data_IF_772878456508
#
_entry.id   IF_772878456508
#
_cell.length_a   1.000
_cell.length_b   1.000
_cell.length_c   1.000
_cell.angle_alpha   90.00
_cell.angle_beta   90.00
_cell.angle_gamma   90.00
#
_symmetry.space_group_name_H-M   'P 1'
#
loop_
_entity.id
_entity.type
_entity.pdbx_description
1 polymer ?
#
# COMPACT_ATOMS: atom_id res chain seq x y z
N UNK A 1 -9.63 2.38 -1.11
CA UNK A 1 -10.72 3.14 -2.25
C UNK A 1 -9.57 2.24 -3.91
N UNK A 2 -10.19 2.17 -5.08
CA UNK A 2 -9.54 1.94 -5.76
C UNK A 2 -10.26 2.83 -6.92
N UNK A 3 -9.68 3.34 -8.06
CA UNK A 3 -10.06 4.93 -8.51
C UNK A 3 -9.39 4.04 -9.83
N UNK A 4 -10.07 4.54 -11.19
CA UNK A 4 -9.10 4.60 -12.50
C UNK A 4 -8.66 6.06 -12.79
N UNK A 5 -7.45 5.55 -13.13
CA UNK A 5 -6.40 7.15 -14.07
C UNK A 5 -6.91 8.57 -14.30
N UNK A 6 -8.46 7.54 -15.40
CA UNK A 6 -9.20 8.60 -16.08
C UNK A 6 -10.44 9.04 -15.20
N UNK A 7 -10.38 8.84 -14.35
CA UNK A 7 -11.79 10.01 -13.73
C UNK A 7 -10.81 10.77 -12.38
N UNK A 8 -9.48 11.09 -12.38
CA UNK A 8 -8.79 11.78 -11.86
C UNK A 8 -7.88 12.61 -12.40
N UNK A 9 -7.98 14.05 -11.55
CA UNK A 9 -6.71 15.25 -12.06
C UNK A 9 -5.51 14.43 -12.40
N UNK A 10 -5.30 15.18 -13.51
CA UNK A 10 -3.83 14.16 -14.00
C UNK A 10 -2.16 14.98 -12.94
N UNK A 11 -2.86 16.28 -12.48
CA UNK A 11 -2.09 17.29 -11.66
C UNK A 11 -1.93 16.50 -9.91
N UNK A 12 -0.76 16.85 -9.60
CA UNK A 12 -0.20 16.56 -8.39
C UNK A 12 -1.63 17.43 -7.61
N UNK A 13 -1.49 18.43 -7.24
CA UNK A 13 -2.28 19.16 -6.46
C UNK A 13 -3.92 19.16 -6.73
N UNK A 14 -4.37 18.59 -7.89
CA UNK A 14 -5.45 18.85 -7.78
C UNK A 14 -6.09 17.20 -7.53
N UNK A 15 -5.61 16.31 -8.09
CA UNK A 15 -5.48 14.82 -7.05
C UNK A 15 -5.41 14.85 -5.93
N UNK A 16 -4.47 15.09 -5.21
CA UNK A 16 -4.13 15.40 -3.72
C UNK A 16 -5.48 16.23 -2.92
N UNK A 17 -6.27 17.12 -3.80
CA UNK A 17 -7.19 17.34 -2.88
C UNK A 17 -8.53 16.77 -3.21
N UNK A 18 -8.47 15.74 -4.49
CA UNK A 18 -9.59 15.38 -4.87
C UNK A 18 -9.47 13.63 -4.07
N UNK A 19 -8.33 13.32 -3.30
CA UNK A 19 -8.08 11.89 -2.68
C UNK A 19 -8.32 12.43 -1.18
N UNK A 20 -7.86 13.38 -0.40
CA UNK A 20 -8.61 14.57 0.50
C UNK A 20 -10.31 14.50 0.76
N UNK A 21 -10.52 15.01 -0.17
CA UNK A 21 -12.15 15.03 0.09
C UNK A 21 -12.78 13.40 -0.22
N UNK A 22 -12.12 12.60 -1.16
CA UNK A 22 -12.97 11.11 -0.91
C UNK A 22 -13.00 10.91 0.18
N UNK A 23 -11.63 10.57 1.16
CA UNK A 23 -11.34 10.00 2.05
C UNK A 23 -12.06 10.34 3.32
N UNK A 24 -12.23 12.38 2.95
CA UNK A 24 -12.85 12.88 4.36
C UNK A 24 -11.67 13.48 5.18
N UNK A 25 -10.68 13.58 5.03
CA UNK A 25 -9.35 14.18 5.41
C UNK A 25 -9.23 15.60 4.87
N UNK A 26 -8.84 16.51 6.47
CA UNK A 26 -7.95 16.00 7.35
C UNK A 26 -9.48 15.91 8.16
N UNK A 27 -9.61 14.78 8.93
CA UNK A 27 -10.82 14.80 9.60
C UNK A 27 -10.06 13.58 10.71
N UNK A 28 -10.24 13.67 12.22
CA UNK A 28 -9.81 12.22 12.78
C UNK A 28 -11.19 11.09 12.53
N UNK A 29 -12.07 11.27 12.46
CA UNK A 29 -13.64 10.22 11.94
C UNK A 29 -13.72 10.24 10.81
N UNK A 30 -13.03 10.72 9.94
CA UNK A 30 -13.05 10.91 7.97
C UNK A 30 -14.51 11.05 7.92
N UNK A 31 -15.89 11.32 8.60
CA UNK A 31 -17.03 11.22 8.82
C UNK A 31 -17.95 11.70 7.52
N UNK A 32 -17.12 12.84 6.83
CA UNK A 32 -17.80 13.48 5.44
C UNK A 32 -16.71 12.68 4.20
N UNK A 33 -16.58 11.62 4.33
CA UNK A 33 -15.91 10.60 3.19
C UNK A 33 -16.30 8.97 3.44
N UNK A 34 -14.49 8.71 2.29
CA UNK A 34 -15.03 7.11 2.54
C UNK A 34 -14.08 6.49 3.59
N UNK A 35 -13.11 7.80 4.20
CA UNK A 35 -12.68 6.77 4.63
C UNK A 35 -12.89 6.19 6.27
N UNK A 36 -12.32 5.08 6.93
CA UNK A 36 -12.35 4.82 7.87
C UNK A 36 -11.60 4.89 9.21
N UNK A 37 -11.32 6.10 9.20
CA UNK A 37 -10.80 6.51 10.65
C UNK A 37 -9.40 5.96 10.99
N UNK A 38 -8.79 5.07 10.31
CA UNK A 38 -7.31 4.63 10.84
C UNK A 38 -6.55 4.16 8.91
N UNK A 39 -5.20 4.51 9.47
CA UNK A 39 -4.16 4.63 8.70
C UNK A 39 -4.78 3.35 7.44
N UNK A 40 -5.00 2.43 7.92
CA UNK A 40 -4.93 1.28 7.17
C UNK A 40 -6.16 1.38 5.97
N UNK A 41 -7.14 1.93 6.50
CA UNK A 41 -8.39 2.37 5.95
C UNK A 41 -8.30 3.56 5.01
N UNK A 42 -7.54 4.28 5.41
CA UNK A 42 -7.30 5.81 4.66
C UNK A 42 -6.59 5.54 3.04
N UNK A 43 -6.85 4.71 2.31
CA UNK A 43 -5.73 4.49 1.68
C UNK A 43 -6.31 4.13 0.27
N UNK A 44 -5.78 5.24 -0.73
CA UNK A 44 -5.97 5.11 -2.30
C UNK A 44 -5.17 4.63 -3.05
N UNK A 45 -5.56 3.64 -4.36
CA UNK A 45 -5.00 2.88 -5.54
C UNK A 45 -5.44 3.63 -6.68
N UNK A 46 -4.64 4.44 -7.61
CA UNK A 46 -5.03 4.68 -8.95
C UNK A 46 -5.17 4.30 -10.12
N UNK A 47 -5.26 3.27 -10.91
CA UNK A 47 -5.12 2.07 -11.79
C UNK A 47 -5.33 2.61 -13.28
N UNK A 48 -4.93 2.15 -14.44
CA UNK A 48 -4.87 2.64 -15.63
C UNK A 48 -4.18 1.02 -16.17
N UNK A 49 -4.87 0.91 -17.53
CA UNK A 49 -3.93 -0.10 -18.34
C UNK A 49 -3.12 0.59 -19.44
N UNK A 50 -2.27 0.38 -19.35
CA UNK A 50 -1.22 0.97 -21.01
C UNK A 50 -0.31 0.06 -21.18
N UNK A 51 -0.80 -0.28 -22.64
CA UNK A 51 0.13 -1.24 -23.83
C UNK A 51 0.22 -2.78 -23.36
N UNK A 52 -0.85 -3.73 -22.51
CA UNK A 52 -0.48 -4.88 -21.64
C UNK A 52 -0.42 -4.92 -20.41
N UNK A 53 -0.24 -3.84 -19.54
CA UNK A 53 0.54 -3.72 -18.17
C UNK A 53 -0.39 -2.96 -17.47
N UNK A 54 -0.81 -3.13 -16.26
CA UNK A 54 -1.83 -2.29 -15.46
C UNK A 54 -0.51 -1.83 -14.58
N UNK A 55 -0.78 -0.23 -14.80
CA UNK A 55 0.07 0.33 -14.45
C UNK A 55 -0.87 0.58 -12.96
N UNK A 56 -0.20 0.71 -11.51
CA UNK A 56 -1.09 1.45 -10.31
C UNK A 56 -0.52 2.32 -9.51
N UNK A 57 -0.80 3.52 -9.08
CA UNK A 57 -0.32 4.29 -7.90
C UNK A 57 -0.55 4.31 -6.71
N UNK A 58 -0.08 3.67 -5.83
CA UNK A 58 -0.46 4.00 -4.28
C UNK A 58 -0.70 5.42 -3.58
N UNK A 59 -1.43 5.64 -3.07
CA UNK A 59 -1.38 7.11 -2.22
C UNK A 59 -1.83 6.38 -0.59
N UNK A 60 -0.74 7.12 0.92
CA UNK A 60 -1.36 6.66 1.80
C UNK A 60 -2.35 7.93 2.12
N UNK A 61 -3.26 8.61 2.58
CA UNK A 61 -4.03 9.56 3.13
C UNK A 61 -4.20 9.71 4.33
N UNK A 62 -3.39 11.04 4.71
CA UNK A 62 -3.28 11.46 6.15
C UNK A 62 -5.15 11.34 6.84
N UNK A 63 -5.14 10.71 8.20
CA UNK A 63 -6.84 10.65 8.69
C UNK A 63 -6.52 12.42 8.96
N UNK A 64 -6.15 12.87 10.09
CA UNK A 64 -5.98 14.33 10.65
C UNK A 64 -4.98 15.47 10.62
N UNK A 65 -4.59 15.10 8.89
CA UNK A 65 -3.70 15.58 8.42
C UNK A 65 -3.95 15.63 6.62
N UNK A 66 -3.81 17.04 5.65
CA UNK A 66 -4.23 17.38 4.98
C UNK A 66 -3.26 16.37 4.15
N UNK A 67 -2.60 15.53 4.31
CA UNK A 67 -1.14 14.98 3.50
C UNK A 67 -1.64 13.24 2.67
N UNK A 68 -1.22 13.65 1.58
CA UNK A 68 -0.80 12.48 0.46
C UNK A 68 0.24 12.32 -0.24
N UNK A 69 0.59 11.13 0.73
CA UNK A 69 1.97 10.08 0.23
C UNK A 69 2.37 9.31 -0.53
N UNK A 70 2.58 9.05 -1.43
CA UNK A 70 3.56 8.82 -2.72
C UNK A 70 4.28 7.52 -2.53
N UNK A 71 5.68 7.82 -1.29
CA UNK A 71 6.82 7.55 -1.14
C UNK A 71 6.98 5.67 -0.18
N UNK A 72 5.53 5.51 0.41
CA UNK A 72 4.93 4.53 0.90
C UNK A 72 5.06 3.43 -0.10
N UNK A 73 4.62 2.10 -0.06
CA UNK A 73 3.95 1.50 -0.60
C UNK A 73 3.26 0.13 0.38
N UNK A 74 2.12 -0.07 -0.01
CA UNK A 74 1.08 -1.22 1.39
C UNK A 74 1.30 -2.71 0.19
N UNK A 75 2.05 -3.72 0.40
CA UNK A 75 2.29 -4.84 -0.01
C UNK A 75 0.54 -5.89 -0.29
N UNK A 76 -0.41 -5.26 0.53
CA UNK A 76 -1.58 -5.87 0.70
C UNK A 76 -2.01 -5.22 -0.59
N UNK A 77 -2.47 -4.23 -0.59
CA UNK A 77 -3.03 -3.67 -1.80
C UNK A 77 -2.72 -3.90 -3.24
N UNK A 78 -1.40 -4.36 -2.83
CA UNK A 78 -1.17 -4.32 -4.50
C UNK A 78 -1.71 -4.98 -5.21
N UNK A 79 -1.98 -6.52 -4.27
CA UNK A 79 -2.78 -8.06 -4.73
C UNK A 79 -4.11 -7.42 -5.35
N UNK A 80 -4.73 -6.37 -4.66
CA UNK A 80 -6.28 -6.12 -5.49
C UNK A 80 -6.10 -5.63 -6.43
N UNK A 81 -5.12 -5.05 -6.96
CA UNK A 81 -4.84 -4.66 -8.39
C UNK A 81 -5.20 -4.99 -9.35
N UNK A 82 -4.72 -6.68 -9.59
CA UNK A 82 -5.19 -7.46 -10.99
C UNK A 82 -6.94 -7.96 -10.96
N UNK A 83 -7.08 -8.11 -9.51
CA UNK A 83 -8.84 -8.40 -9.90
C UNK A 83 -9.52 -7.21 -9.98
N UNK A 84 -9.11 -5.76 -9.54
CA UNK A 84 -9.87 -4.74 -9.69
C UNK A 84 -10.00 -4.69 -11.43
N UNK A 85 -8.25 -4.83 -12.12
CA UNK A 85 -8.23 -4.32 -13.44
C UNK A 85 -8.78 -5.38 -14.17
N UNK A 86 -9.08 -6.92 -14.16
CA UNK A 86 -10.35 -7.63 -14.42
C UNK A 86 -11.21 -7.41 -14.25
N UNK A 87 -12.10 -7.04 -12.83
CA UNK A 87 -13.10 -6.60 -13.23
C UNK A 87 -13.74 -5.58 -13.61
N UNK A 88 -12.98 -4.17 -13.95
CA UNK A 88 -13.08 -3.15 -14.74
C UNK A 88 -13.15 -3.21 -15.98
N UNK A 89 -12.58 -4.28 -17.00
CA UNK A 89 -12.11 -4.78 -17.64
C UNK A 89 -11.29 -3.70 -18.82
N UNK A 90 -10.47 -3.68 -17.93
CA UNK A 90 -8.90 -2.85 -18.01
C UNK A 90 -8.07 -4.27 -18.65
N UNK A 91 -8.38 -5.04 -18.06
CA UNK A 91 -7.44 -6.73 -18.78
C UNK A 91 -8.67 -7.29 -19.22
N UNK A 92 -8.00 -7.85 -20.60
CA UNK A 92 -9.21 -9.11 -21.67
C UNK A 92 -9.73 -10.18 -20.53
N UNK A 93 -11.04 -10.09 -20.07
CA UNK A 93 -11.30 -11.21 -18.98
C UNK A 93 -11.11 -12.60 -20.18
N UNK A 94 -10.81 -13.63 -19.46
CA UNK A 94 -10.64 -15.45 -20.12
C UNK A 94 -10.34 -16.15 -18.51
N UNK A 95 -11.29 -16.55 -18.69
CA UNK A 95 -11.59 -17.43 -17.43
C UNK A 95 -10.32 -18.47 -17.17
N UNK A 96 -10.66 -19.06 -16.19
CA UNK A 96 -9.20 -19.94 -15.65
C UNK A 96 -8.33 -19.18 -14.84
N UNK A 97 -7.05 -19.89 -14.56
CA UNK A 97 -5.87 -19.29 -14.12
C UNK A 97 -4.87 -18.17 -15.61
N UNK A 98 -4.69 -16.92 -14.90
CA UNK A 98 -4.08 -15.76 -15.94
C UNK A 98 -3.20 -15.50 -14.69
N UNK A 99 -2.40 -14.57 -15.72
CA UNK A 99 -1.32 -13.51 -15.32
C UNK A 99 -1.18 -12.16 -15.39
N UNK A 100 -1.23 -11.28 -14.74
CA UNK A 100 -1.40 -9.85 -15.27
C UNK A 100 -0.45 -9.10 -14.89
N UNK A 101 0.20 -8.42 -15.67
CA UNK A 101 1.36 -7.53 -15.41
C UNK A 101 0.98 -6.37 -14.95
N UNK A 102 1.63 -6.14 -13.79
CA UNK A 102 1.50 -4.66 -12.95
C UNK A 102 2.71 -3.90 -13.11
N UNK A 103 2.82 -2.69 -13.10
CA UNK A 103 4.08 -1.80 -12.67
C UNK A 103 3.72 -0.91 -11.78
N UNK A 104 4.32 -0.74 -10.73
CA UNK A 104 4.26 0.00 -9.76
C UNK A 104 4.35 1.68 -10.13
N UNK A 105 3.66 2.54 -10.23
CA UNK A 105 4.34 3.80 -10.81
C UNK A 105 4.71 4.73 -9.76
N UNK A 106 4.83 4.41 -8.40
CA UNK A 106 5.34 5.28 -7.24
C UNK A 106 7.14 4.48 -7.68
N UNK A 107 7.43 3.64 -7.75
CA UNK A 107 8.72 2.78 -7.48
C UNK A 107 9.67 2.19 -8.88
N UNK A 108 8.93 2.12 -9.62
CA UNK A 108 8.82 1.36 -10.62
C UNK A 108 9.29 0.07 -11.23
N UNK A 109 8.82 -0.54 -9.67
CA UNK A 109 8.70 -2.44 -9.98
C UNK A 109 7.36 -2.87 -10.75
N UNK A 110 8.10 -3.87 -11.72
CA UNK A 110 7.38 -4.64 -12.30
C UNK A 110 7.09 -5.68 -11.62
N UNK A 111 5.63 -6.06 -11.27
CA UNK A 111 4.81 -6.92 -10.78
C UNK A 111 4.27 -8.30 -11.75
N UNK A 112 4.43 -9.60 -11.48
CA UNK A 112 3.48 -10.83 -12.46
C UNK A 112 2.55 -10.96 -10.81
N UNK A 113 1.26 -10.45 -11.13
CA UNK A 113 -0.03 -11.52 -10.25
C UNK A 113 -0.50 -12.28 -10.99
N UNK A 114 -0.71 -13.39 -10.54
CA UNK A 114 -1.55 -15.07 -10.83
C UNK A 114 -2.59 -14.96 -9.65
N UNK A 115 -3.86 -14.75 -10.98
CA UNK A 115 -5.58 -14.89 -10.29
C UNK A 115 -6.31 -15.75 -10.79
N UNK A 116 -6.77 -16.54 -10.43
CA UNK A 116 -8.13 -17.17 -11.16
C UNK A 116 -9.08 -16.56 -11.52
N UNK A 117 -9.73 -16.17 -12.81
CA UNK A 117 -10.82 -15.50 -13.36
C UNK A 117 -11.87 -16.47 -13.43
N UNK A 118 -13.16 -16.36 -13.05
CA UNK A 118 -14.64 -17.09 -13.10
C UNK A 118 -15.62 -16.06 -13.75
N UNK A 119 -16.71 -16.71 -14.94
CA UNK A 119 -17.34 -15.40 -15.45
C UNK A 119 -16.66 -14.21 -15.64
N UNK A 120 -15.72 -14.12 -16.25
CA UNK A 120 -15.13 -12.93 -16.77
C UNK A 120 -15.17 -11.84 -15.60
N UNK A 121 -15.26 -12.53 -14.47
CA UNK A 121 -14.67 -11.33 -13.17
C UNK A 121 -12.88 -12.51 -12.05
N UNK A 122 -13.08 -11.81 -11.71
CA UNK A 122 -12.00 -12.23 -10.46
C UNK A 122 -12.59 -13.45 -9.61
N UNK A 123 -12.26 -14.49 -9.33
CA UNK A 123 -12.43 -15.30 -8.02
C UNK A 123 -12.43 -15.16 -7.00
N UNK A 124 -13.30 -15.45 -6.41
CA UNK A 124 -13.46 -14.53 -4.68
C UNK A 124 -13.43 -15.84 -3.95
N UNK A 125 -14.31 -16.52 -3.66
CA UNK A 125 -14.70 -17.64 -3.35
C UNK A 125 -14.44 -19.22 -3.10
N UNK A 126 -13.36 -19.45 -2.11
CA UNK A 126 -12.18 -20.29 -1.92
C UNK A 126 -12.33 -20.94 -0.31
N UNK A 127 -10.90 -21.56 -0.28
CA UNK A 127 -10.37 -22.53 0.91
C UNK A 127 -9.37 -21.85 1.48
N UNK A 128 -8.99 -20.66 1.13
CA UNK A 128 -7.46 -19.97 1.27
C UNK A 128 -7.76 -18.84 2.49
N UNK A 129 -7.08 -18.76 3.95
CA UNK A 129 -7.53 -18.35 4.82
C UNK A 129 -6.54 -17.81 5.22
N UNK A 130 -6.53 -16.18 5.62
CA UNK A 130 -5.37 -15.09 6.23
C UNK A 130 -5.79 -15.29 7.38
N UNK A 131 -4.39 -14.56 8.27
CA UNK A 131 -4.30 -14.32 9.62
C UNK A 131 -5.12 -13.01 9.31
N UNK A 132 -5.98 -12.40 10.13
CA UNK A 132 -6.72 -11.18 10.20
C UNK A 132 -7.47 -10.79 9.46
N UNK A 133 -8.38 -11.50 8.71
CA UNK A 133 -9.80 -11.23 8.05
C UNK A 133 -10.42 -12.98 8.16
N UNK A 134 -11.66 -12.45 8.84
CA UNK A 134 -12.42 -13.54 8.57
C UNK A 134 -12.69 -14.25 7.59
N UNK A 135 -13.29 -15.14 7.39
CA UNK A 135 -13.90 -16.13 6.23
C UNK A 135 -12.34 -16.38 5.46
N UNK A 136 -12.95 -17.13 3.98
CA UNK A 136 -11.81 -17.75 3.33
C UNK A 136 -11.88 -17.19 1.74
N UNK A 137 -11.09 -17.38 0.71
CA UNK A 137 -11.32 -16.93 -0.46
C UNK A 137 -10.10 -17.30 -1.56
N UNK A 138 -9.87 -17.19 -2.42
CA UNK A 138 -8.85 -17.67 -3.65
C UNK A 138 -7.46 -16.52 -3.17
N UNK A 139 -5.94 -17.62 -3.20
CA UNK A 139 -5.38 -17.32 -3.61
C UNK A 139 -4.86 -16.00 -4.64
N UNK A 140 -4.30 -15.09 -4.16
CA UNK A 140 -3.36 -13.98 -5.18
C UNK A 140 -1.68 -14.47 -5.10
N UNK A 141 -1.31 -14.83 -6.52
CA UNK A 141 0.10 -14.85 -6.04
C UNK A 141 1.06 -13.73 -7.02
N UNK A 142 1.53 -12.90 -6.19
CA UNK A 142 2.61 -11.49 -6.49
C UNK A 142 3.63 -12.07 -6.26
N UNK A 143 4.52 -12.08 -7.84
CA UNK A 143 5.94 -12.02 -7.86
C UNK A 143 6.46 -11.05 -8.21
N UNK A 144 7.72 -10.34 -8.06
CA UNK A 144 8.29 -9.34 -8.10
C UNK A 144 9.67 -9.61 -7.55
N UNK A 145 10.36 -8.76 -8.38
CA UNK A 145 12.56 -8.61 -8.26
C UNK A 145 12.58 -7.10 -7.68
N UNK A 146 13.36 -7.09 -6.71
CA UNK A 146 13.90 -6.39 -5.74
C UNK A 146 15.16 -6.50 -6.05
N UNK A 147 15.70 -5.27 -6.79
CA UNK A 147 17.13 -4.53 -7.07
C UNK A 147 17.88 -4.35 -5.26
N UNK A 148 19.13 -5.34 -4.89
CA UNK A 148 19.55 -4.71 -4.05
C UNK A 148 20.19 -2.99 -3.59
N UNK A 149 19.72 -2.97 -2.78
CA UNK A 149 20.42 -1.68 -2.65
C UNK A 149 21.86 -1.17 -2.77
N UNK A 150 22.35 0.01 -3.76
CA UNK A 150 23.38 0.60 -3.92
C UNK A 150 24.57 0.63 -2.34
N UNK A 151 25.31 -0.63 -2.22
CA UNK A 151 26.43 -0.52 -1.03
C UNK A 151 26.89 0.64 -1.61
N UNK A 152 27.05 1.63 -0.94
CA UNK A 152 27.73 3.12 -0.82
C UNK A 152 29.17 2.64 0.20
N UNK A 153 30.14 2.40 -1.12
CA UNK A 153 31.60 2.28 -0.95
C UNK A 153 32.19 2.66 -1.92
N UNK A 154 33.26 3.39 -1.92
CA UNK A 154 34.29 4.46 -2.83
C UNK A 154 33.85 3.56 -4.01
N UNK A 155 33.77 3.31 -5.53
CA UNK A 155 33.95 2.79 -6.73
C UNK A 155 32.56 2.25 -7.16
N UNK A 156 32.60 2.46 -8.92
CA UNK A 156 31.34 2.48 -9.08
C UNK A 156 30.76 0.91 -8.38
N UNK A 157 30.17 0.93 -7.81
CA UNK A 157 29.23 -0.31 -6.78
C UNK A 157 28.35 -1.02 -7.62
N UNK A 158 29.34 -2.13 -7.80
CA UNK A 158 28.46 -3.34 -8.70
C UNK A 158 27.27 -3.37 -7.21
N UNK A 159 25.92 -3.70 -8.21
CA UNK A 159 24.52 -4.27 -7.78
C UNK A 159 24.48 -5.96 -7.93
N UNK A 160 24.63 -5.82 -6.69
CA UNK A 160 24.59 -7.71 -6.37
C UNK A 160 23.55 -7.91 -7.24
N UNK A 161 23.44 -9.25 -7.29
CA UNK A 161 22.29 -9.74 -8.13
C UNK A 161 20.71 -10.17 -8.15
N UNK A 162 19.80 -9.85 -8.69
CA UNK A 162 18.13 -9.36 -8.42
C UNK A 162 17.68 -10.31 -7.64
N UNK A 163 16.71 -10.00 -6.40
CA UNK A 163 16.34 -11.44 -6.05
C UNK A 163 15.23 -11.40 -6.36
N UNK A 164 14.23 -12.12 -6.55
CA UNK A 164 12.83 -12.83 -6.40
C UNK A 164 12.32 -12.53 -5.34
N UNK A 165 11.30 -11.84 -4.96
CA UNK A 165 10.17 -12.23 -3.98
C UNK A 165 9.26 -12.52 -4.28
N UNK A 166 8.16 -13.38 -3.69
CA UNK A 166 7.01 -13.85 -4.30
C UNK A 166 6.00 -13.87 -2.19
N UNK A 167 4.68 -13.58 -2.73
CA UNK A 167 3.70 -13.26 -1.58
C UNK A 167 2.42 -13.49 -1.96
N UNK A 168 1.89 -14.44 -1.43
CA UNK A 168 0.49 -14.95 -1.93
C UNK A 168 -0.60 -14.10 -0.62
N UNK A 169 -1.38 -13.64 -0.93
CA UNK A 169 -2.50 -12.70 -0.32
C UNK A 169 -3.87 -13.48 -0.68
N UNK A 170 -4.81 -13.71 -0.19
CA UNK A 170 -6.07 -13.89 0.11
C UNK A 170 -6.91 -12.55 -0.39
N UNK A 171 -8.14 -13.41 -0.99
CA UNK A 171 -9.61 -11.99 -1.79
C UNK A 171 -10.62 -13.04 -1.24
N UNK A 172 -11.28 -12.04 -0.44
CA UNK A 172 -12.27 -12.89 0.57
C UNK A 172 -13.71 -11.71 0.35
N UNK A 173 -14.59 -12.54 0.36
CA UNK A 173 -16.13 -11.79 -0.45
C UNK A 173 -16.55 -10.85 1.09
N UNK A 174 -17.09 -10.14 0.74
CA UNK A 174 -17.95 -9.24 1.59
C UNK A 174 -19.11 -8.98 1.31
N UNK A 175 -19.67 -8.54 0.25
CA UNK A 175 -21.28 -8.69 -0.48
C UNK A 175 -20.86 -8.61 -2.30
N UNK A 176 -22.19 -8.80 -2.76
CA UNK A 176 -22.15 -9.01 -3.83
C UNK A 176 -21.28 -7.60 -4.76
N UNK A 177 -19.71 -7.74 -5.56
CA UNK A 177 -19.60 -6.80 -6.16
C UNK A 177 -18.21 -5.75 -5.10
N UNK A 178 -18.06 -6.27 -4.24
CA UNK A 178 -17.13 -5.72 -3.60
C UNK A 178 -16.12 -7.05 -2.22
N UNK A 179 -15.29 -6.52 -2.45
CA UNK A 179 -14.11 -7.94 -2.23
C UNK A 179 -12.93 -7.28 -1.00
N UNK A 180 -12.73 -8.01 0.52
CA UNK A 180 -11.37 -7.52 1.38
C UNK A 180 -10.29 -8.12 0.41
N UNK A 181 -8.85 -7.57 0.70
CA UNK A 181 -7.11 -7.82 0.84
C UNK A 181 -6.88 -7.78 2.02
N UNK A 182 -6.36 -8.83 2.04
CA UNK A 182 -5.28 -8.76 3.33
C UNK A 182 -4.01 -9.82 3.44
N UNK A 183 -3.22 -9.26 4.10
CA UNK A 183 -2.07 -10.08 4.41
C UNK A 183 -1.73 -9.82 6.17
N UNK A 184 -0.67 -10.42 6.64
CA UNK A 184 0.26 -10.14 7.81
C UNK A 184 1.31 -9.83 7.61
N UNK A 185 1.47 -8.33 8.15
CA UNK A 185 2.42 -7.93 8.38
C UNK A 185 3.19 -8.79 9.49
N UNK A 186 4.27 -9.61 9.58
CA UNK A 186 4.95 -10.26 10.41
C UNK A 186 6.02 -9.05 11.62
N UNK A 187 5.71 -8.19 11.30
CA UNK A 187 6.83 -7.31 11.92
C UNK A 187 5.74 -6.47 12.94
N UNK A 188 3.87 -6.62 13.11
CA UNK A 188 3.26 -6.01 13.52
C UNK A 188 2.72 -7.18 14.50
N UNK A 189 2.83 -6.58 16.23
CA UNK A 189 2.71 -7.44 17.39
C UNK A 189 1.20 -7.42 17.25
N UNK A 190 0.52 -8.47 17.59
CA UNK A 190 -0.76 -8.91 17.64
C UNK A 190 -1.69 -7.73 18.77
N UNK A 191 -2.85 -6.69 18.36
CA UNK A 191 -3.16 -5.72 19.18
C UNK A 191 -3.87 -6.61 20.26
N UNK A 192 -3.62 -6.16 21.46
CA UNK A 192 -4.37 -6.52 22.58
C UNK A 192 -5.96 -6.31 22.73
N UNK A 193 -6.47 -7.19 23.58
CA UNK A 193 -7.87 -6.51 23.59
C UNK A 193 -8.35 -5.74 23.96
N UNK A 194 -10.09 -5.16 23.68
CA UNK A 194 -10.66 -4.54 22.98
C UNK A 194 -11.08 -3.25 24.34
N UNK A 195 -10.11 -3.47 25.18
CA UNK A 195 -10.67 -2.69 26.55
C UNK A 195 -9.40 -1.62 26.88
N UNK A 196 -8.48 -1.70 26.36
CA UNK A 196 -7.36 -0.69 26.90
C UNK A 196 -6.78 0.22 25.54
N UNK A 197 -6.64 1.92 25.76
CA UNK A 197 -6.29 2.60 25.45
C UNK A 197 -6.47 3.53 24.68
N UNK A 198 -7.24 4.67 25.14
CA UNK A 198 -6.99 6.32 25.07
C UNK A 198 -6.65 6.63 26.46
N UNK A 199 -5.16 7.63 26.78
CA UNK A 199 -5.21 8.39 25.61
C UNK A 199 -3.68 8.82 25.42
N UNK A 200 -3.27 9.85 24.58
CA UNK A 200 -2.94 10.77 24.02
C UNK A 200 -1.37 11.36 23.88
N UNK A 201 -1.18 11.74 22.75
CA UNK A 201 0.17 12.67 22.21
C UNK A 201 1.46 12.45 22.06
N UNK A 202 1.92 12.35 20.88
CA UNK A 202 3.36 13.23 20.59
C UNK A 202 3.02 14.00 19.25
N UNK A 203 3.67 14.94 18.98
CA UNK A 203 3.40 16.14 18.58
C UNK A 203 5.07 16.50 18.85
N UNK A 204 5.47 17.26 17.80
CA UNK A 204 6.40 17.02 16.49
C UNK A 204 7.58 17.33 16.55
N UNK A 205 8.86 16.54 15.88
CA UNK A 205 10.29 16.76 15.64
C UNK A 205 10.76 18.11 15.24
N UNK A 206 11.79 18.98 16.28
CA UNK A 206 12.62 20.19 15.95
C UNK A 206 14.09 20.28 15.89
N UNK A 207 14.56 19.87 14.47
CA UNK A 207 15.53 20.90 14.21
C UNK A 207 16.64 21.32 15.83
N UNK A 208 18.19 21.43 15.14
CA UNK A 208 19.04 22.51 15.38
C UNK A 208 20.30 22.10 14.81
N UNK A 209 21.20 22.97 13.97
CA UNK A 209 22.40 22.64 13.43
C UNK A 209 23.18 23.13 14.72
N UNK A 210 24.62 22.75 14.57
CA UNK A 210 26.46 23.43 14.53
C UNK A 210 27.00 23.99 15.95
N UNK A 211 27.61 23.51 16.48
CA UNK A 211 28.74 24.01 17.36
C UNK A 211 29.14 25.33 17.12
N UNK A 212 29.73 26.31 17.83
CA UNK A 212 31.03 25.24 19.41
C UNK A 212 30.78 26.38 20.62
N UNK A 213 31.75 25.92 21.36
CA UNK A 213 32.35 26.68 22.45
C UNK A 213 32.10 26.96 23.97
N UNK A 214 32.89 26.00 25.11
CA UNK A 214 34.06 26.96 25.98
C UNK A 214 32.58 27.26 27.33
N UNK A 215 32.81 27.13 28.55
CA UNK A 215 34.24 26.30 29.18
C UNK A 215 33.70 25.88 31.24
N UNK A 216 34.73 25.58 31.59
CA UNK A 216 34.86 24.87 33.13
C UNK A 216 33.63 24.02 33.54
N UNK A 217 33.50 23.65 35.10
CA UNK A 217 34.87 23.16 35.47
C UNK A 217 34.89 21.86 35.60
N UNK A 218 36.16 21.00 36.54
CA UNK A 218 37.21 21.66 37.76
C UNK A 218 36.34 20.12 38.31
N UNK A 219 37.89 19.74 39.11
CA UNK A 219 37.98 18.94 40.30
C UNK A 219 37.42 17.34 40.15
N UNK A 220 38.13 16.20 40.98
CA UNK A 220 39.35 15.79 41.09
C UNK A 220 39.40 14.26 40.97
N UNK A 221 40.30 13.74 41.21
CA UNK A 221 41.06 12.72 42.11
C UNK A 221 42.24 11.47 41.05
N UNK A 222 43.85 11.98 41.61
CA UNK A 222 44.65 11.08 42.17
C UNK A 222 44.72 10.44 40.62
#
# INVERSE_FOLDING_TARGET
MFLHARDIPETRAARDAVLLALLGSPDPLQFDGLGGTYSSTSKAVIVEERGGTVHYRFAQVGVDEAIVDYSVNCGNLKTAVAPFAVDERLVAPGDGLRHVRLHNANTGVAIKAELEIQDGRARVVGDHAIPGVPGSGVPILTRYWILPPRRAGRGCGKRGPPREKSRSLTICPVDPGSYWVAQRDASQRPFPSPMDVIPVMAEPADFAPRLPFRATKGAAKR
#
